data_IF_234473921032
#
_entry.id   IF_234473921032
#
_cell.length_a   1.000
_cell.length_b   1.000
_cell.length_c   1.000
_cell.angle_alpha   90.00
_cell.angle_beta   90.00
_cell.angle_gamma   90.00
#
_symmetry.space_group_name_H-M   'P 1'
#
loop_
_entity.id
_entity.type
_entity.pdbx_description
1 polymer ?
#
# COMPACT_ATOMS: atom_id res chain seq x y z
N UNK A 1 2.24 13.28 -8.92
CA UNK A 1 1.94 12.76 -7.47
C UNK A 1 3.11 12.56 -6.43
N UNK A 2 4.16 13.75 -6.50
CA UNK A 2 4.87 13.61 -5.28
C UNK A 2 4.38 14.42 -3.88
N UNK A 3 3.16 14.82 -3.80
CA UNK A 3 2.73 15.79 -3.26
C UNK A 3 2.31 14.61 -1.95
N UNK A 4 1.48 13.85 -2.56
CA UNK A 4 1.03 13.11 -1.23
C UNK A 4 1.72 11.44 -0.89
N UNK A 5 2.61 11.61 -1.55
CA UNK A 5 4.10 10.23 -0.96
C UNK A 5 5.03 11.04 0.01
N UNK A 6 4.60 12.65 0.27
CA UNK A 6 5.68 13.07 1.41
C UNK A 6 4.87 12.95 2.36
N UNK A 7 3.49 13.05 2.35
CA UNK A 7 2.39 13.34 4.11
C UNK A 7 2.56 11.55 4.10
N UNK A 8 2.49 10.92 3.28
CA UNK A 8 2.04 9.35 3.36
C UNK A 8 3.31 9.08 4.65
N UNK A 9 4.48 9.19 3.96
CA UNK A 9 5.69 8.86 4.41
C UNK A 9 5.79 9.18 5.90
N UNK A 10 5.33 10.82 5.88
CA UNK A 10 5.66 11.03 7.46
C UNK A 10 4.97 10.39 8.41
N UNK A 11 3.23 10.23 7.70
CA UNK A 11 2.32 9.09 9.13
C UNK A 11 2.68 7.84 9.16
N UNK A 12 3.34 7.09 7.83
CA UNK A 12 4.05 6.07 8.39
C UNK A 12 5.70 6.10 9.29
N UNK A 13 6.37 7.07 9.10
CA UNK A 13 6.87 7.58 10.20
C UNK A 13 6.57 7.67 11.31
N UNK A 14 5.90 8.53 11.44
CA UNK A 14 5.21 8.71 13.22
C UNK A 14 4.99 7.61 13.87
N UNK A 15 4.09 6.19 13.08
CA UNK A 15 3.09 5.21 13.44
C UNK A 15 4.40 4.01 14.14
N UNK A 16 6.17 4.20 13.59
CA UNK A 16 6.58 3.38 13.44
C UNK A 16 7.40 3.33 15.27
N UNK A 17 7.21 1.96 15.87
CA UNK A 17 7.55 1.99 16.85
C UNK A 17 9.15 1.62 17.61
N UNK A 18 9.90 1.51 18.49
CA UNK A 18 11.04 1.15 18.51
C UNK A 18 10.97 -0.56 17.95
N UNK A 19 11.84 -1.04 17.58
CA UNK A 19 12.37 -2.78 17.29
C UNK A 19 12.63 -3.23 18.61
N UNK A 20 11.91 -4.24 19.12
CA UNK A 20 11.69 -4.90 20.32
C UNK A 20 12.46 -6.57 19.98
N UNK A 21 13.23 -6.31 18.96
CA UNK A 21 14.15 -7.30 18.23
C UNK A 21 13.32 -8.79 17.80
N UNK A 22 11.89 -8.38 17.24
CA UNK A 22 10.98 -9.21 16.75
C UNK A 22 10.24 -8.56 15.48
N UNK A 23 10.46 -8.65 14.76
CA UNK A 23 9.72 -8.31 13.71
C UNK A 23 8.63 -8.91 12.78
N UNK A 24 7.20 -9.07 12.83
CA UNK A 24 6.62 -9.61 11.90
C UNK A 24 6.77 -8.80 9.93
N UNK A 25 6.51 -9.75 9.07
CA UNK A 25 6.90 -9.08 7.66
C UNK A 25 4.97 -9.36 6.79
N UNK A 26 4.29 -8.54 7.11
CA UNK A 26 3.10 -8.89 6.10
C UNK A 26 2.68 -8.23 5.31
N UNK A 27 2.79 -8.13 4.26
CA UNK A 27 2.32 -7.71 2.60
C UNK A 27 0.41 -7.68 2.49
N UNK A 28 0.33 -6.77 2.64
CA UNK A 28 -1.22 -6.05 2.70
C UNK A 28 -1.56 -5.56 1.53
N UNK A 29 -2.72 -6.02 0.39
CA UNK A 29 -2.62 -5.40 -0.78
C UNK A 29 -3.84 -4.17 -0.56
N UNK A 30 -3.33 -3.26 -0.96
CA UNK A 30 -4.09 -1.89 -0.92
C UNK A 30 -4.88 -1.41 -2.31
N UNK A 31 -5.98 -1.94 -2.08
CA UNK A 31 -6.85 -1.45 -3.30
C UNK A 31 -7.52 -0.03 -3.65
N UNK A 32 -7.21 0.47 -4.71
CA UNK A 32 -7.55 2.20 -4.54
C UNK A 32 -9.27 1.99 -5.30
N UNK A 33 -8.85 0.94 -6.60
CA UNK A 33 -10.35 0.93 -6.83
C UNK A 33 -10.52 -0.46 -7.65
N UNK A 34 -12.26 -0.52 -7.44
CA UNK A 34 -12.77 -1.82 -8.01
C UNK A 34 -12.13 -2.38 -8.95
N UNK A 35 -11.90 -3.83 -9.48
CA UNK A 35 -10.76 -4.08 -11.03
C UNK A 35 -11.98 -3.50 -12.25
N UNK A 36 -13.42 -3.47 -12.26
CA UNK A 36 -14.37 -2.98 -13.21
C UNK A 36 -13.97 -1.88 -13.32
N UNK A 37 -13.57 -1.08 -12.76
CA UNK A 37 -13.52 0.72 -13.23
C UNK A 37 -12.19 1.11 -13.64
N UNK A 38 -11.20 0.37 -13.45
CA UNK A 38 -9.52 0.67 -13.48
C UNK A 38 -9.67 1.44 -15.15
N UNK A 39 -9.94 1.19 -16.02
CA UNK A 39 -10.37 2.35 -17.15
C UNK A 39 -10.72 3.69 -16.52
N UNK A 40 -11.33 3.78 -15.64
CA UNK A 40 -11.81 5.09 -15.47
C UNK A 40 -11.52 5.76 -14.16
N UNK A 41 -9.92 5.07 -13.72
CA UNK A 41 -9.04 5.32 -12.16
C UNK A 41 -8.28 6.60 -12.98
N UNK A 42 -8.59 7.72 -12.74
CA UNK A 42 -7.28 8.61 -13.14
C UNK A 42 -6.53 9.53 -11.81
N UNK A 43 -7.11 8.74 -10.57
CA UNK A 43 -6.41 9.07 -9.15
C UNK A 43 -4.94 8.86 -9.32
N UNK A 44 -4.86 7.57 -9.50
CA UNK A 44 -3.62 7.12 -9.39
C UNK A 44 -3.07 6.28 -10.68
N UNK A 45 -3.78 6.93 -11.71
CA UNK A 45 -3.25 6.31 -13.33
C UNK A 45 -1.90 6.73 -13.50
N UNK A 46 -1.29 5.15 -14.05
CA UNK A 46 0.69 5.33 -14.12
C UNK A 46 1.32 4.87 -12.96
N UNK A 47 0.70 5.05 -11.81
CA UNK A 47 1.21 4.56 -10.32
C UNK A 47 0.56 3.13 -10.13
N UNK A 48 -0.82 3.03 -9.84
CA UNK A 48 -1.36 1.95 -9.39
C UNK A 48 -1.34 0.36 -10.31
N UNK A 49 -1.22 -0.62 -10.11
CA UNK A 49 -0.89 -1.26 -11.11
C UNK A 49 -1.70 -2.87 -10.58
N UNK A 50 -2.12 -3.53 -11.16
CA UNK A 50 -2.81 -4.90 -11.17
C UNK A 50 -1.74 -5.76 -10.70
N UNK A 51 -2.18 -6.36 -9.27
CA UNK A 51 -1.66 -7.03 -8.16
C UNK A 51 -2.09 -8.28 -8.67
N UNK A 52 -1.91 -9.43 -8.03
CA UNK A 52 -2.32 -10.51 -7.35
C UNK A 52 -2.19 -10.90 -6.35
N UNK A 53 -3.34 -11.17 -5.95
CA UNK A 53 -3.38 -11.52 -4.47
C UNK A 53 -3.86 -13.17 -3.69
N UNK A 54 -4.02 -13.60 -2.46
CA UNK A 54 -4.77 -15.03 -2.26
C UNK A 54 -6.22 -14.98 -2.47
N UNK A 55 -6.70 -13.64 -2.10
CA UNK A 55 -8.21 -13.34 -2.61
C UNK A 55 -8.31 -12.76 -3.83
N UNK A 56 -7.33 -12.97 -5.11
CA UNK A 56 -7.85 -12.65 -6.21
C UNK A 56 -6.64 -11.50 -6.80
N UNK A 57 -7.32 -10.97 -8.07
CA UNK A 57 -6.80 -9.62 -8.72
C UNK A 57 -7.41 -8.52 -7.65
N UNK A 58 -6.84 -7.45 -8.20
CA UNK A 58 -7.02 -6.32 -7.04
C UNK A 58 -6.27 -5.14 -7.98
N UNK A 59 -6.74 -3.84 -8.09
CA UNK A 59 -5.85 -2.85 -8.99
C UNK A 59 -5.07 -1.73 -7.51
N UNK A 60 -4.22 -1.39 -7.29
CA UNK A 60 -3.61 -0.59 -6.61
C UNK A 60 -1.99 -0.97 -6.31
N UNK A 61 -2.03 -1.25 -4.89
CA UNK A 61 -0.22 -1.60 -4.18
C UNK A 61 -0.45 -2.14 -3.50
N UNK A 62 1.17 -2.73 -3.10
CA UNK A 62 1.57 -3.98 -2.02
C UNK A 62 1.90 -3.18 -1.04
N UNK A 63 1.55 -3.30 -0.01
CA UNK A 63 2.39 -2.78 1.51
C UNK A 63 2.87 -3.44 2.11
N UNK A 64 4.61 -3.48 2.37
CA UNK A 64 5.05 -4.16 2.96
C UNK A 64 5.80 -3.91 4.52
N UNK A 65 4.37 -4.30 5.30
CA UNK A 65 4.75 -3.87 6.37
C UNK A 65 5.90 -4.55 7.60
N UNK A 66 6.22 -4.09 8.66
CA UNK A 66 7.12 -4.50 9.33
C UNK A 66 6.90 -4.02 10.85
N UNK A 67 5.91 -5.36 11.46
CA UNK A 67 5.33 -4.76 12.96
C UNK A 67 6.20 -5.30 13.65
N UNK A 68 6.75 -4.48 14.54
CA UNK A 68 7.50 -4.68 15.84
C UNK A 68 6.63 -5.24 17.17
N UNK A 69 6.95 -6.33 17.86
CA UNK A 69 5.92 -6.86 18.83
C UNK A 69 6.16 -6.27 19.90
#
# INVERSE_FOLDING_TARGET
MPTALVPLCSYFSSLKSDPTGIGFVDSTSIKVCHNLRIHRHKTLAGLACRGKGTMGWFYGFKLHLIVNH
#
